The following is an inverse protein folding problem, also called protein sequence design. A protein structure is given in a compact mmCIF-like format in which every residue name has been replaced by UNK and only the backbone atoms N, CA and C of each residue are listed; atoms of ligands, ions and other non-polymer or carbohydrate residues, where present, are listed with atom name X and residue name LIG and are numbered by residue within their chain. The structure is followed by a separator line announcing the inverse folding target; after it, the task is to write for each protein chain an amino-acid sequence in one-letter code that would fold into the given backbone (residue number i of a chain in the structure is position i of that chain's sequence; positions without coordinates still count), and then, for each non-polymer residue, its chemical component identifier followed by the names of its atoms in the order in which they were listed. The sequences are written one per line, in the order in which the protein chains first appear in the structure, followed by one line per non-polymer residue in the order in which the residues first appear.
data_IF_729628307820
#
_entry.id   IF_729628307820
#
_cell.length_a   1.000
_cell.length_b   1.000
_cell.length_c   1.000
_cell.angle_alpha   90.00
_cell.angle_beta   90.00
_cell.angle_gamma   90.00
#
_symmetry.space_group_name_H-M   'P 1'
#
loop_
_entity.id
_entity.type
_entity.pdbx_description
1 polymer ?
#
# COMPACT_ATOMS: atom_id res chain seq x y z
N UNK A 1 -20.73 7.10 10.33
CA UNK A 1 -19.50 8.19 10.18
C UNK A 1 -18.79 7.78 9.11
N UNK A 2 -18.15 9.33 8.82
CA UNK A 2 -17.16 9.22 7.82
C UNK A 2 -15.97 9.91 8.32
N UNK A 3 -14.78 8.73 7.59
CA UNK A 3 -13.64 9.27 8.08
C UNK A 3 -12.92 9.86 7.07
N UNK A 4 -11.65 10.88 7.75
CA UNK A 4 -11.11 11.74 7.23
C UNK A 4 -9.99 10.51 6.37
N UNK A 5 -9.16 10.69 5.09
CA UNK A 5 -8.26 10.56 4.12
C UNK A 5 -7.82 10.73 3.48
N UNK A 6 -6.06 11.33 3.62
CA UNK A 6 -5.53 11.92 3.15
C UNK A 6 -4.15 11.14 3.23
N UNK A 7 -3.01 11.27 2.01
CA UNK A 7 -1.40 11.25 2.47
C UNK A 7 -0.95 12.26 3.16
N UNK A 8 -0.18 12.34 3.70
CA UNK A 8 0.68 13.23 4.32
C UNK A 8 1.98 13.33 4.25
N UNK A 9 2.92 14.13 4.83
CA UNK A 9 4.20 14.44 4.83
C UNK A 9 5.07 14.23 3.27
N UNK A 10 4.15 14.77 1.69
CA UNK A 10 4.72 14.42 0.77
C UNK A 10 4.60 12.93 0.15
N UNK A 11 3.60 12.41 0.79
CA UNK A 11 3.50 10.99 0.12
C UNK A 11 4.34 9.93 1.71
N UNK A 12 4.62 10.51 2.52
CA UNK A 12 5.37 9.56 3.65
C UNK A 12 4.53 8.41 4.28
N UNK A 13 3.21 9.41 4.67
CA UNK A 13 2.30 8.73 5.71
C UNK A 13 0.75 8.71 4.82
N UNK A 14 -0.33 7.76 5.02
CA UNK A 14 -1.41 7.69 4.64
C UNK A 14 -1.85 8.24 6.38
N UNK A 15 -2.95 8.71 6.00
CA UNK A 15 -3.72 9.56 7.51
C UNK A 15 -5.00 9.29 7.37
N UNK A 16 -5.18 8.76 8.79
CA UNK A 16 -6.73 8.13 8.72
C UNK A 16 -7.52 9.12 9.96
N UNK A 17 -8.03 10.32 9.98
CA UNK A 17 -8.83 11.05 11.23
C UNK A 17 -7.48 11.91 11.58
N UNK A 18 -6.64 12.22 10.75
CA UNK A 18 -5.46 12.91 11.38
C UNK A 18 -4.81 13.04 11.98
N UNK A 19 -4.70 10.93 12.23
CA UNK A 19 -3.21 10.31 12.66
C UNK A 19 -2.84 9.76 11.57
N UNK A 20 -1.46 9.17 11.77
CA UNK A 20 -0.49 8.48 10.91
C UNK A 20 -0.79 7.28 10.99
N UNK A 21 -1.07 6.20 10.34
CA UNK A 21 -1.46 5.12 10.50
C UNK A 21 -0.65 4.35 9.63
N UNK A 22 -0.62 4.36 8.52
CA UNK A 22 0.49 3.65 7.83
C UNK A 22 1.44 4.99 6.94
N UNK A 23 3.18 4.13 7.41
CA UNK A 23 3.90 4.31 6.45
C UNK A 23 4.79 3.66 5.70
N UNK A 24 5.32 4.84 4.90
CA UNK A 24 6.65 4.08 3.82
C UNK A 24 7.70 3.12 4.39
N UNK A 25 7.96 2.86 5.50
CA UNK A 25 9.37 2.20 6.10
C UNK A 25 8.42 0.92 6.30
N UNK A 26 7.51 0.68 5.92
CA UNK A 26 6.81 -0.83 6.01
C UNK A 26 7.03 -1.69 4.86
N UNK A 27 7.65 -2.56 5.31
CA UNK A 27 7.81 -4.07 4.14
C UNK A 27 6.78 -5.23 4.00
N UNK A 28 6.25 -4.84 2.50
CA UNK A 28 5.21 -5.17 1.79
C UNK A 28 5.49 -6.70 1.27
N UNK A 29 4.50 -7.95 1.26
CA UNK A 29 4.83 -9.22 1.20
C UNK A 29 4.01 -9.50 -0.36
N UNK A 30 3.93 -8.90 -0.99
CA UNK A 30 3.73 -9.52 -2.40
C UNK A 30 3.84 -10.61 -3.35
N UNK A 31 2.41 -10.91 -4.15
CA UNK A 31 2.28 -12.40 -4.80
C UNK A 31 3.91 -11.76 -6.23
N UNK A 32 4.17 -13.04 -6.83
CA UNK A 32 5.31 -12.38 -8.27
C UNK A 32 4.96 -11.99 -9.07
N UNK A 33 3.30 -12.33 -9.62
CA UNK A 33 3.11 -11.65 -10.89
C UNK A 33 2.50 -10.36 -10.75
N UNK A 34 2.86 -9.35 -9.88
CA UNK A 34 2.65 -8.23 -9.76
C UNK A 34 3.38 -7.34 -9.27
N UNK A 35 4.86 -7.57 -9.35
CA UNK A 35 5.66 -6.60 -9.12
C UNK A 35 7.05 -7.22 -9.74
N UNK A 36 7.47 -8.49 -9.50
CA UNK A 36 9.07 -9.21 -10.12
C UNK A 36 8.76 -10.42 -10.32
N UNK A 37 10.18 -11.05 -11.01
CA UNK A 37 10.24 -12.28 -11.28
C UNK A 37 10.91 -13.29 -9.95
N UNK A 38 10.79 -12.36 -8.75
CA UNK A 38 11.12 -12.89 -7.57
C UNK A 38 10.18 -13.70 -6.93
N UNK A 39 10.61 -15.23 -6.71
CA UNK A 39 9.00 -15.77 -6.13
C UNK A 39 8.04 -15.39 -4.95
N UNK A 40 8.47 -14.64 -3.97
CA UNK A 40 8.02 -13.67 -3.23
C UNK A 40 8.63 -12.37 -3.34
N UNK A 41 8.03 -11.29 -3.29
CA UNK A 41 8.56 -10.00 -3.37
C UNK A 41 8.36 -9.25 -2.54
N UNK A 42 9.47 -8.95 -1.21
CA UNK A 42 9.57 -7.98 -0.37
C UNK A 42 9.73 -6.69 -0.83
N UNK A 43 8.40 -5.26 -0.94
CA UNK A 43 8.38 -4.28 -1.25
C UNK A 43 8.99 -3.29 -0.13
N UNK A 44 9.95 -2.61 0.07
CA UNK A 44 10.01 -1.20 1.18
C UNK A 44 9.04 -0.68 -0.09
N UNK A 45 8.41 0.12 0.87
CA UNK A 45 7.85 1.56 -0.20
C UNK A 45 8.54 2.76 -0.20
N UNK A 46 8.05 3.70 -0.98
CA UNK A 46 9.19 4.61 -1.06
C UNK A 46 8.51 5.81 -0.84
N UNK A 47 6.90 5.77 -1.45
CA UNK A 47 6.14 7.47 -1.28
C UNK A 47 5.10 6.44 -1.75
N UNK A 48 3.46 6.57 -1.06
CA UNK A 48 2.09 7.00 -1.40
C UNK A 48 2.00 8.27 -2.56
N UNK A 49 1.21 7.94 -3.60
CA UNK A 49 0.76 8.29 -4.54
C UNK A 49 -0.34 9.10 -4.82
N UNK A 50 -1.51 8.50 -3.76
CA UNK A 50 -3.33 8.89 -3.56
C UNK A 50 -3.26 7.42 -2.61
N UNK A 51 -4.72 7.77 -1.94
CA UNK A 51 -5.79 6.84 -1.12
C UNK A 51 -6.84 7.27 -1.33
N UNK A 52 -8.05 5.99 -1.44
CA UNK A 52 -9.21 6.50 -1.33
C UNK A 52 -9.94 5.26 -0.85
N UNK A 53 -11.66 4.90 -0.33
CA UNK A 53 -12.18 4.02 -0.28
C UNK A 53 -12.44 2.71 -1.77
N UNK A 54 -12.57 1.72 -1.62
CA UNK A 54 -12.72 0.96 -2.53
C UNK A 54 -13.39 -0.23 -1.47
N UNK A 55 -15.27 0.05 -1.60
CA UNK A 55 -15.78 -0.83 -0.89
C UNK A 55 -15.40 -0.53 0.36
N UNK A 56 -15.02 -1.24 1.25
CA UNK A 56 -14.63 -1.91 2.64
C UNK A 56 -13.39 -1.29 2.69
N UNK A 57 -12.40 -1.43 1.72
CA UNK A 57 -10.85 -1.41 1.72
C UNK A 57 -10.97 0.03 1.50
N UNK A 58 -9.70 0.34 2.02
CA UNK A 58 -8.80 1.24 2.02
C UNK A 58 -7.63 1.28 1.29
N UNK A 59 -7.36 1.64 -0.06
CA UNK A 59 -6.50 1.28 -1.57
C UNK A 59 -5.75 2.74 -1.34
N UNK A 60 -4.55 2.37 -1.42
CA UNK A 60 -3.54 3.31 -1.78
C UNK A 60 -2.57 3.21 -3.32
N UNK A 61 -2.31 4.18 -3.74
CA UNK A 61 -1.58 4.23 -4.87
C UNK A 61 -0.41 4.64 -4.26
N UNK A 62 1.15 3.62 -4.85
CA UNK A 62 2.15 3.46 -4.12
C UNK A 62 3.67 3.50 -5.26
N UNK A 63 4.56 3.32 -5.03
CA UNK A 63 5.62 3.37 -5.57
C UNK A 63 6.55 2.27 -4.43
N UNK A 64 7.78 1.35 -4.53
CA UNK A 64 8.61 1.04 -3.92
C UNK A 64 9.66 0.97 -4.40
N UNK A 65 10.37 -0.66 -3.80
CA UNK A 65 10.93 -0.80 -4.41
C UNK A 65 11.71 -2.61 -3.81
N UNK A 66 11.59 -3.30 -4.34
CA UNK A 66 11.63 -5.07 -4.14
C UNK A 66 13.36 -5.31 -3.35
N UNK A 67 13.20 -5.69 -2.48
CA UNK A 67 14.60 -5.27 -1.39
C UNK A 67 15.21 -6.73 -2.02
N UNK A 68 14.97 -8.08 -2.69
CA UNK A 68 15.41 -9.10 -3.66
C UNK A 68 16.28 -8.56 -4.73
N UNK A 69 15.34 -8.22 -5.46
CA UNK A 69 16.29 -7.94 -7.08
C UNK A 69 16.73 -6.37 -7.38
N UNK A 70 16.04 -5.34 -6.17
CA UNK A 70 16.09 -3.66 -6.49
C UNK A 70 15.13 -3.53 -7.24
N UNK A 71 14.14 -4.20 -8.00
CA UNK A 71 13.21 -3.37 -9.23
C UNK A 71 12.18 -2.47 -8.36
N UNK A 72 12.25 -1.49 -9.40
CA UNK A 72 11.60 -0.47 -8.84
C UNK A 72 9.73 -0.96 -9.53
N UNK A 73 9.14 -0.48 -8.10
CA UNK A 73 7.24 -1.30 -8.56
C UNK A 73 6.73 0.16 -8.57
N UNK A 74 5.72 0.10 -9.23
CA UNK A 74 4.44 1.14 -8.98
C UNK A 74 3.18 0.04 -8.85
N UNK A 75 2.27 0.67 -8.11
CA UNK A 75 1.26 -0.42 -7.48
C UNK A 75 0.27 0.78 -7.37
N UNK A 76 -0.72 0.90 -8.48
CA UNK A 76 -1.54 1.53 -8.39
C UNK A 76 -3.24 1.41 -7.26
N UNK A 77 -2.84 0.30 -6.73
CA UNK A 77 -4.27 -0.20 -5.69
C UNK A 77 -3.72 -1.15 -4.94
N UNK A 78 -3.09 -0.74 -4.18
CA UNK A 78 -2.45 -1.68 -2.44
C UNK A 78 -3.49 -1.20 -1.41
N UNK A 79 -4.15 -2.58 -1.25
CA UNK A 79 -4.92 -2.22 0.15
C UNK A 79 -4.12 -2.14 1.23
N UNK A 80 -4.42 -1.04 1.98
CA UNK A 80 -3.47 -0.56 3.04
C UNK A 80 -4.14 -1.41 4.67
N UNK A 81 -5.56 -1.18 4.35
CA UNK A 81 -6.49 -1.44 5.40
C UNK A 81 -7.93 -1.64 5.06
N UNK A 82 -9.32 -1.80 6.07
CA UNK A 82 -10.30 -1.66 6.06
C UNK A 82 -11.09 -0.71 7.02
N UNK A 83 -12.22 -0.30 6.94
CA UNK A 83 -13.07 0.17 7.41
C UNK A 83 -13.98 -0.66 8.05
N UNK A 84 -14.61 -0.64 8.94
CA UNK A 84 -15.51 -1.72 9.49
C UNK A 84 -16.34 -0.57 10.66
N UNK A 85 -17.70 -0.44 10.67
CA UNK A 85 -18.16 0.61 11.56
C UNK A 85 -18.12 1.76 12.19
N UNK A 86 -17.20 2.53 10.86
CA UNK A 86 -16.59 3.43 10.97
C UNK A 86 -14.87 3.72 11.33
N UNK A 87 -14.32 2.53 11.76
CA UNK A 87 -13.06 2.27 12.30
C UNK A 87 -12.85 2.04 11.10
N UNK A 88 -10.94 2.65 11.03
CA UNK A 88 -10.04 2.13 10.35
C UNK A 88 -8.92 1.19 11.07
N UNK A 89 -9.31 -0.16 10.70
CA UNK A 89 -8.26 -1.40 10.40
C UNK A 89 -7.14 -1.80 9.61
N UNK A 90 -6.05 -1.17 10.05
CA UNK A 90 -4.78 -1.43 9.13
C UNK A 90 -4.49 -2.59 9.04
N UNK A 91 -4.16 -3.09 7.49
CA UNK A 91 -3.73 -4.54 7.68
C UNK A 91 -2.31 -4.63 7.70
N UNK A 92 -1.77 -5.86 7.99
CA UNK A 92 -0.30 -6.31 8.36
C UNK A 92 0.30 -5.95 6.83
N UNK A 93 1.41 -5.79 7.25
CA UNK A 93 2.32 -5.62 5.66
C UNK A 93 3.05 -6.34 5.27
N UNK A 94 3.27 -8.03 6.47
CA UNK A 94 3.73 -8.97 6.49
C UNK A 94 2.66 -10.33 5.95
N UNK A 95 0.77 -10.02 6.27
CA UNK A 95 0.49 -10.94 5.30
C UNK A 95 0.62 -10.45 3.65
N UNK A 96 -0.39 -11.39 3.10
CA UNK A 96 -0.04 -11.70 1.57
C UNK A 96 -1.18 -10.58 1.42
N UNK A 97 -2.08 -9.54 0.90
CA UNK A 97 -2.96 -8.70 0.21
C UNK A 97 -2.82 -9.49 -1.20
N UNK A 98 -3.73 -9.82 -2.03
CA UNK A 98 -4.18 -10.32 -3.02
C UNK A 98 -4.26 -8.60 -3.78
N UNK A 99 -3.16 -8.55 -4.44
CA UNK A 99 -3.57 -7.15 -5.04
C UNK A 99 -3.86 -6.59 -6.55
N UNK A 100 -3.84 -7.33 -7.26
CA UNK A 100 -4.69 -7.12 -8.55
C UNK A 100 -3.72 -6.22 -9.39
N UNK A 101 -2.22 -5.22 -8.88
CA UNK A 101 -1.65 -4.38 -9.45
C UNK A 101 -1.51 -4.35 -11.13
N UNK A 102 -1.49 -3.23 -11.54
CA UNK A 102 -1.11 -2.74 -12.57
C UNK A 102 0.58 -3.07 -12.21
N UNK A 103 1.43 -3.60 -13.21
CA UNK A 103 2.71 -3.44 -13.13
C UNK A 103 3.20 -2.69 -14.57
N UNK A 104 3.60 -1.04 -14.23
CA UNK A 104 3.82 -0.90 -15.59
C UNK A 104 5.54 -0.99 -15.77
N UNK A 105 6.41 -1.72 -16.76
CA UNK A 105 7.71 -1.98 -16.51
C UNK A 105 8.19 -0.38 -16.95
N UNK A 106 8.84 -0.22 -16.17
CA UNK A 106 9.97 1.14 -16.93
C UNK A 106 10.41 0.95 -17.95
#
# INVERSE_FOLDING_TARGET
MAIALRTLDDGAWISVNDSREVGVSDVWILEREECCSCPLSYVLLEGFTDVRVDGTHVVAGTVGRCLECGQRVSIERLPVGRVIDGEFERYDPASIPRVRGVVEPL
#
